data_IF_572036249056
#
_entry.id   IF_572036249056
#
_cell.length_a   1.000
_cell.length_b   1.000
_cell.length_c   1.000
_cell.angle_alpha   90.00
_cell.angle_beta   90.00
_cell.angle_gamma   90.00
#
_symmetry.space_group_name_H-M   'P 1'
#
loop_
_entity.id
_entity.type
_entity.pdbx_description
1 polymer ?
#
# COMPACT_ATOMS: atom_id res chain seq x y z
N UNK A 1 3.57 -19.71 24.76
CA UNK A 1 3.89 -18.39 25.42
C UNK A 1 2.90 -17.38 24.69
N UNK A 2 1.77 -16.71 25.07
CA UNK A 2 0.83 -15.98 24.37
C UNK A 2 2.14 -15.03 23.45
N UNK A 3 2.02 -14.80 22.56
CA UNK A 3 2.61 -13.92 21.45
C UNK A 3 1.85 -12.67 22.30
N UNK A 4 2.72 -11.20 22.17
CA UNK A 4 1.93 -9.87 22.31
C UNK A 4 0.99 -10.12 20.79
N UNK A 5 0.25 -9.37 21.36
CA UNK A 5 -0.98 -9.26 20.02
C UNK A 5 -0.70 -8.14 19.60
N UNK A 6 -0.53 -7.93 17.97
CA UNK A 6 0.15 -7.10 17.13
C UNK A 6 -1.44 -6.50 16.49
N UNK A 7 -1.72 -5.23 16.20
CA UNK A 7 -2.74 -4.80 15.86
C UNK A 7 -2.31 -3.75 14.44
N UNK A 8 -3.27 -3.70 13.88
CA UNK A 8 -2.73 -3.52 12.18
C UNK A 8 -3.55 -2.25 12.05
N UNK A 9 -4.65 -1.41 11.73
CA UNK A 9 -4.71 -0.50 11.25
C UNK A 9 -5.76 -0.11 9.74
N UNK A 10 -4.90 -1.29 8.89
CA UNK A 10 -5.32 -1.87 7.19
C UNK A 10 -4.71 -2.91 7.09
N UNK A 11 -5.21 -3.51 6.46
CA UNK A 11 -4.96 -4.89 6.09
C UNK A 11 -5.67 -5.44 4.79
N UNK A 12 -4.79 -6.09 3.57
CA UNK A 12 -5.37 -6.47 2.37
C UNK A 12 -6.19 -7.74 2.74
N UNK A 13 -7.40 -7.37 1.51
CA UNK A 13 -8.09 -9.17 2.02
C UNK A 13 -7.44 -10.44 1.57
N UNK A 14 -6.01 -10.17 0.83
CA UNK A 14 -5.64 -11.65 0.51
C UNK A 14 -5.49 -12.73 1.92
N UNK A 15 -5.45 -12.51 3.03
CA UNK A 15 -5.42 -12.84 4.30
C UNK A 15 -6.50 -12.12 5.65
N UNK A 16 -7.51 -12.52 5.22
CA UNK A 16 -8.60 -11.57 6.09
C UNK A 16 -9.47 -12.22 6.59
N UNK A 17 -9.95 -12.42 7.77
CA UNK A 17 -11.33 -12.92 8.16
C UNK A 17 -11.95 -11.40 9.00
N UNK A 18 -13.04 -11.42 8.43
CA UNK A 18 -13.53 -10.07 9.37
C UNK A 18 -15.06 -10.35 9.99
N UNK A 19 -15.74 -10.35 11.11
CA UNK A 19 -17.12 -10.52 11.26
C UNK A 19 -18.23 -9.84 10.61
N UNK A 20 -19.49 -10.85 10.01
CA UNK A 20 -20.23 -10.88 8.83
C UNK A 20 -21.07 -9.38 9.39
N UNK A 21 -21.24 -9.11 10.74
CA UNK A 21 -22.27 -8.31 11.08
C UNK A 21 -21.44 -7.07 11.46
N UNK A 22 -20.54 -7.00 11.80
CA UNK A 22 -19.80 -5.67 11.57
C UNK A 22 -19.93 -4.94 10.10
N UNK A 23 -19.34 -6.42 9.25
CA UNK A 23 -19.20 -5.19 7.60
C UNK A 23 -20.47 -4.94 7.22
N UNK A 24 -21.45 -5.80 7.88
CA UNK A 24 -22.93 -5.41 7.52
C UNK A 24 -23.13 -4.35 7.69
N UNK A 25 -23.24 -3.95 9.39
CA UNK A 25 -23.47 -2.91 9.80
C UNK A 25 -22.67 -1.49 9.29
N UNK A 26 -21.00 -1.58 9.04
CA UNK A 26 -20.27 -0.55 8.09
C UNK A 26 -20.95 -0.45 7.10
N UNK A 27 -21.77 -0.71 5.90
CA UNK A 27 -22.57 -0.83 4.51
C UNK A 27 -21.99 -1.43 3.64
N UNK A 28 -20.90 -2.43 4.07
CA UNK A 28 -20.42 -3.40 3.36
C UNK A 28 -19.41 -2.84 2.40
N UNK A 29 -18.62 -3.46 1.55
CA UNK A 29 -17.78 -2.38 0.64
C UNK A 29 -18.14 -1.76 -0.08
N UNK A 30 -17.62 -1.05 -1.00
CA UNK A 30 -17.97 0.06 -1.44
C UNK A 30 -17.64 -0.07 -2.90
N UNK A 31 -18.27 -0.26 -3.68
CA UNK A 31 -18.24 -1.47 -5.43
C UNK A 31 -17.74 0.21 -6.44
N UNK A 32 -18.35 1.53 -5.46
CA UNK A 32 -17.92 2.86 -6.65
C UNK A 32 -16.41 2.58 -6.40
N UNK A 33 -15.42 1.93 -6.08
CA UNK A 33 -13.80 1.97 -5.71
C UNK A 33 -13.44 1.29 -6.87
N UNK A 34 -12.43 1.89 -7.67
CA UNK A 34 -12.09 1.34 -8.61
C UNK A 34 -10.86 -0.13 -7.94
N UNK A 35 -10.56 0.55 -7.03
CA UNK A 35 -9.56 -0.25 -6.26
C UNK A 35 -9.25 0.78 -4.69
N UNK A 36 -8.87 -0.31 -3.74
CA UNK A 36 -8.87 0.03 -2.00
C UNK A 36 -10.01 -0.16 -1.24
N UNK A 37 -10.67 -0.91 -1.94
CA UNK A 37 -11.85 -1.30 -1.14
C UNK A 37 -11.86 -2.07 0.40
N UNK A 38 -10.99 -2.66 0.27
CA UNK A 38 -9.86 -3.39 1.28
C UNK A 38 -9.59 -2.69 2.47
N UNK A 39 -9.18 -1.28 1.85
CA UNK A 39 -8.02 -0.48 3.02
C UNK A 39 -9.56 0.37 3.23
N UNK A 40 -10.30 0.38 2.53
CA UNK A 40 -12.17 1.66 2.38
C UNK A 40 -12.84 0.70 4.23
N UNK A 41 -13.03 -0.55 3.90
CA UNK A 41 -13.74 -1.30 4.84
C UNK A 41 -12.73 -1.32 6.43
N UNK A 42 -11.30 -2.03 6.13
CA UNK A 42 -10.47 -1.84 7.81
C UNK A 42 -10.49 -1.12 8.06
N UNK A 43 -10.24 0.41 7.37
CA UNK A 43 -10.22 2.03 8.26
C UNK A 43 -11.30 1.95 9.11
N UNK A 44 -12.57 1.90 7.83
CA UNK A 44 -13.96 1.85 8.87
C UNK A 44 -14.04 1.14 10.36
N UNK A 45 -13.99 -0.21 9.81
CA UNK A 45 -13.45 -1.06 10.80
C UNK A 45 -13.18 -0.41 12.28
N UNK A 46 -11.76 -0.33 11.66
CA UNK A 46 -10.47 -0.13 12.73
C UNK A 46 -10.87 0.95 13.35
N UNK A 47 -11.90 2.33 13.46
CA UNK A 47 -12.38 3.09 13.94
C UNK A 47 -13.12 2.63 15.41
N UNK A 48 -13.75 1.77 15.21
CA UNK A 48 -14.90 0.96 16.29
C UNK A 48 -13.95 -0.42 16.80
N UNK A 49 -13.24 -0.59 16.38
CA UNK A 49 -13.16 -2.85 16.41
C UNK A 49 -11.50 -2.67 16.08
N UNK A 50 -10.86 -3.91 16.41
CA UNK A 50 -9.21 -4.17 16.40
C UNK A 50 -9.05 -5.34 15.26
N UNK A 51 -8.08 -4.83 14.08
CA UNK A 51 -7.42 -5.98 13.52
C UNK A 51 -6.57 -6.50 13.98
N UNK A 52 -6.36 -8.01 14.77
CA UNK A 52 -5.33 -8.69 15.16
C UNK A 52 -4.46 -8.98 14.15
N UNK A 53 -3.06 -9.07 14.32
CA UNK A 53 -2.22 -9.58 13.40
C UNK A 53 -2.16 -10.52 13.83
N UNK A 54 -2.02 -12.12 13.08
CA UNK A 54 -1.17 -13.35 13.56
C UNK A 54 -0.40 -13.57 12.20
N UNK A 55 0.85 -13.85 12.73
CA UNK A 55 1.88 -14.09 11.83
C UNK A 55 2.11 -16.17 11.37
N UNK A 56 1.22 -16.82 12.34
CA UNK A 56 0.77 -17.72 11.82
C UNK A 56 -0.36 -17.93 10.66
N UNK A 57 -0.89 -16.98 10.26
CA UNK A 57 -1.95 -16.96 9.44
C UNK A 57 -1.33 -16.74 7.71
N UNK A 58 -0.64 -17.68 7.07
CA UNK A 58 0.01 -17.22 5.97
C UNK A 58 -0.79 -17.99 5.16
N UNK A 59 -0.75 -16.97 3.80
CA UNK A 59 -0.67 -17.48 2.83
C UNK A 59 0.15 -17.40 1.82
N UNK A 60 0.18 -17.80 0.10
CA UNK A 60 0.72 -18.33 -0.79
C UNK A 60 0.03 -17.09 -1.85
N UNK A 61 0.56 -15.79 -2.48
CA UNK A 61 0.20 -15.15 -3.42
C UNK A 61 0.42 -15.40 -4.76
N UNK A 62 0.02 -15.28 -5.53
CA UNK A 62 0.96 -15.59 -6.93
C UNK A 62 1.06 -13.55 -7.69
N UNK A 63 2.14 -13.78 -7.78
CA UNK A 63 2.68 -11.86 -8.19
C UNK A 63 2.14 -11.62 -9.78
N UNK A 64 2.53 -10.39 -10.20
CA UNK A 64 1.70 -10.34 -11.45
C UNK A 64 2.70 -10.56 -12.49
N UNK A 65 2.02 -11.42 -13.34
CA UNK A 65 2.96 -12.51 -14.72
C UNK A 65 3.84 -11.61 -15.63
N UNK A 66 3.80 -10.19 -15.49
CA UNK A 66 4.98 -8.86 -16.73
C UNK A 66 4.31 -7.78 -15.87
N UNK A 67 5.55 -7.29 -16.12
CA UNK A 67 5.33 -5.58 -15.96
C UNK A 67 4.14 -4.71 -16.40
N UNK A 68 3.69 -4.95 -17.46
CA UNK A 68 2.53 -4.52 -17.92
C UNK A 68 1.05 -4.72 -16.64
N UNK A 69 0.98 -5.81 -16.33
CA UNK A 69 -0.20 -6.18 -15.22
C UNK A 69 0.29 -5.69 -13.98
N UNK A 70 1.67 -5.89 -13.69
CA UNK A 70 2.03 -4.61 -12.81
C UNK A 70 2.05 -3.43 -12.97
N UNK A 71 2.41 -2.67 -13.70
CA UNK A 71 2.20 -1.24 -13.84
C UNK A 71 0.71 -0.84 -13.60
N UNK A 72 -0.39 -1.71 -14.69
CA UNK A 72 -1.66 -1.69 -14.54
C UNK A 72 -2.07 -1.38 -13.08
N UNK A 73 -1.77 -2.52 -12.67
CA UNK A 73 -2.39 -2.66 -11.07
C UNK A 73 -1.79 -1.27 -10.42
N UNK A 74 -0.49 -1.10 -9.98
CA UNK A 74 -0.15 0.14 -9.54
C UNK A 74 -0.88 1.27 -9.71
N UNK A 75 -1.35 1.47 -11.03
CA UNK A 75 -2.54 2.81 -11.76
C UNK A 75 -3.60 2.54 -11.02
N UNK A 76 -4.11 1.71 -10.84
CA UNK A 76 -5.46 1.24 -10.25
C UNK A 76 -5.47 1.82 -9.03
N UNK A 77 -4.20 1.25 -8.10
CA UNK A 77 -3.71 1.45 -7.35
C UNK A 77 -3.94 2.51 -6.22
N UNK A 78 -3.36 3.41 -7.07
CA UNK A 78 -3.27 5.21 -6.99
C UNK A 78 -4.69 5.63 -6.98
N UNK A 79 -5.19 5.56 -8.04
CA UNK A 79 -6.78 5.55 -8.37
C UNK A 79 -7.40 5.79 -7.30
N UNK A 80 -7.14 4.37 -6.77
CA UNK A 80 -8.29 4.29 -5.30
C UNK A 80 -7.94 5.07 -4.09
N UNK A 81 -6.57 4.92 -4.43
CA UNK A 81 -6.00 6.15 -3.07
C UNK A 81 -6.60 7.72 -3.13
N UNK A 82 -6.24 8.04 -4.62
CA UNK A 82 -7.22 9.29 -4.87
C UNK A 82 -8.59 9.13 -4.27
N UNK A 83 -9.73 8.12 -4.53
CA UNK A 83 -10.52 7.90 -4.42
C UNK A 83 -10.90 8.09 -3.13
N UNK A 84 -9.94 7.09 -2.49
CA UNK A 84 -9.82 7.23 -0.69
C UNK A 84 -9.94 8.56 0.27
N UNK A 85 -8.76 9.67 -0.58
CA UNK A 85 -8.71 10.74 0.13
C UNK A 85 -9.76 11.90 -0.63
N UNK A 86 -10.29 11.53 -1.26
CA UNK A 86 -11.59 12.42 -1.60
C UNK A 86 -12.73 11.94 -0.52
N UNK A 87 -13.30 10.42 0.47
CA UNK A 87 -14.09 10.37 1.29
C UNK A 87 -13.82 10.80 2.30
N UNK A 88 -11.95 10.50 3.19
CA UNK A 88 -11.88 10.60 4.04
C UNK A 88 -11.02 11.68 4.59
N UNK A 89 -10.78 12.40 3.22
CA UNK A 89 -9.48 13.39 3.49
C UNK A 89 -8.16 12.90 3.63
N UNK A 90 -7.21 13.65 3.05
CA UNK A 90 -5.60 12.91 3.69
C UNK A 90 -5.53 12.23 4.64
N UNK A 91 -5.07 11.21 4.52
CA UNK A 91 -4.70 10.48 6.33
C UNK A 91 -3.47 9.46 5.45
N UNK A 92 -2.23 9.44 6.14
CA UNK A 92 -1.24 9.42 6.38
C UNK A 92 -1.39 7.34 6.05
N UNK A 93 -2.19 6.75 6.74
CA UNK A 93 -2.45 5.72 6.60
C UNK A 93 -2.81 4.98 5.44
N UNK A 94 -3.50 5.96 4.68
CA UNK A 94 -3.35 5.01 2.71
C UNK A 94 -2.52 5.56 2.02
N UNK A 95 -1.10 5.77 2.49
CA UNK A 95 -0.13 5.69 1.95
C UNK A 95 1.54 5.65 2.43
N UNK A 96 1.93 4.46 1.71
CA UNK A 96 3.62 4.13 1.93
C UNK A 96 4.14 5.67 1.37
N UNK A 97 4.77 6.49 2.38
CA UNK A 97 5.48 7.46 1.89
C UNK A 97 6.81 7.10 1.09
N UNK A 98 7.60 5.67 1.44
CA UNK A 98 8.84 5.16 0.99
C UNK A 98 8.45 5.00 -0.25
N UNK A 99 7.17 5.12 -0.56
CA UNK A 99 7.36 4.36 -2.32
C UNK A 99 7.24 5.82 -3.12
N UNK A 100 6.59 7.33 -2.56
CA UNK A 100 6.71 8.46 -3.15
C UNK A 100 8.34 8.83 -3.22
N UNK A 101 9.21 8.63 -1.95
CA UNK A 101 10.44 9.16 -2.64
C UNK A 101 11.22 8.53 -2.91
N UNK A 102 11.19 7.23 -2.90
CA UNK A 102 11.79 5.82 -3.85
C UNK A 102 11.08 6.71 -5.71
N UNK A 103 10.30 6.77 -5.92
CA UNK A 103 10.01 7.46 -7.05
C UNK A 103 10.07 8.65 -7.42
N UNK A 104 10.56 9.41 -6.66
CA UNK A 104 11.26 10.96 -6.81
C UNK A 104 12.67 10.47 -7.15
N UNK A 105 13.14 10.04 -6.37
CA UNK A 105 14.78 9.39 -6.04
C UNK A 105 14.89 9.02 -7.57
N UNK A 106 14.48 7.90 -7.92
CA UNK A 106 14.64 7.68 -9.84
C UNK A 106 14.41 8.50 -10.38
N UNK A 107 13.45 9.04 -10.56
CA UNK A 107 13.21 10.54 -11.25
C UNK A 107 14.37 11.37 -11.48
N UNK A 108 14.75 11.83 -10.34
CA UNK A 108 16.37 12.49 -10.14
C UNK A 108 17.08 12.16 -10.58
N UNK A 109 17.49 10.79 -10.50
CA UNK A 109 18.53 9.70 -11.08
C UNK A 109 18.70 9.74 -12.46
N UNK A 110 17.37 9.87 -13.00
CA UNK A 110 16.93 9.54 -14.22
C UNK A 110 17.92 10.83 -14.92
N UNK A 111 17.59 12.02 -14.40
CA UNK A 111 17.52 13.62 -15.13
C UNK A 111 19.43 13.76 -14.66
N UNK A 112 19.36 13.20 -13.32
CA UNK A 112 21.25 13.47 -13.50
C UNK A 112 22.01 12.55 -14.66
N UNK A 113 21.47 11.62 -15.27
CA UNK A 113 22.38 11.08 -16.35
C UNK A 113 22.35 11.76 -17.34
N UNK A 114 21.71 13.14 -17.39
CA UNK A 114 21.75 14.31 -18.37
C UNK A 114 22.21 15.39 -18.19
N UNK A 115 22.18 15.71 -16.79
CA UNK A 115 22.71 17.23 -16.84
C UNK A 115 23.94 17.35 -15.52
N UNK A 116 24.00 16.52 -14.63
CA UNK A 116 24.82 16.21 -13.48
C UNK A 116 26.49 15.24 -13.80
N UNK A 117 27.26 15.66 -13.74
CA UNK A 117 28.37 14.93 -13.56
C UNK A 117 28.09 13.52 -13.23
N UNK A 118 29.51 12.60 -13.93
CA UNK A 118 28.88 11.12 -13.53
C UNK A 118 28.99 10.58 -12.33
N UNK A 119 30.03 11.17 -11.70
CA UNK A 119 29.88 10.81 -10.18
C UNK A 119 28.46 11.34 -9.15
N UNK A 120 27.47 12.29 -9.23
CA UNK A 120 26.75 12.44 -8.60
C UNK A 120 25.68 11.28 -9.21
N UNK A 121 25.62 10.86 -10.22
CA UNK A 121 24.78 10.18 -10.81
C UNK A 121 25.11 8.07 -9.68
N UNK A 122 26.33 8.32 -10.14
CA UNK A 122 26.52 6.81 -9.24
C UNK A 122 26.84 7.09 -7.59
N UNK A 123 26.43 8.14 -7.23
CA UNK A 123 26.19 8.08 -5.68
C UNK A 123 24.39 8.26 -5.69
N UNK A 124 23.49 8.55 -6.40
CA UNK A 124 22.38 8.46 -6.29
C UNK A 124 22.13 6.94 -7.04
N UNK A 125 22.62 6.40 -7.79
CA UNK A 125 22.31 5.33 -7.80
C UNK A 125 22.22 3.97 -6.86
N UNK A 126 23.84 4.46 -6.28
CA UNK A 126 24.06 3.83 -5.27
C UNK A 126 23.01 3.93 -3.69
N UNK A 127 22.42 5.05 -3.80
CA UNK A 127 21.68 5.37 -2.77
C UNK A 127 20.09 4.32 -3.18
N UNK A 128 19.79 4.56 -4.22
CA UNK A 128 18.33 4.26 -4.35
C UNK A 128 18.56 2.65 -4.77
N UNK A 129 19.81 1.86 -5.05
CA UNK A 129 19.82 0.43 -4.68
C UNK A 129 20.13 0.42 -3.58
N UNK A 130 20.43 0.76 -2.46
CA UNK A 130 20.32 0.89 -1.13
C UNK A 130 19.20 0.71 -0.68
N UNK A 131 17.73 1.25 -1.16
CA UNK A 131 17.18 0.92 -0.97
C UNK A 131 15.70 -0.08 -1.33
N UNK A 132 16.67 -1.06 -2.39
CA UNK A 132 16.13 -2.41 -2.64
C UNK A 132 16.52 -3.83 -2.43
N UNK A 133 17.47 -4.17 -1.83
CA UNK A 133 18.03 -4.53 -1.04
C UNK A 133 17.80 -4.80 0.49
#
# INVERSE_FOLDING_TARGET
MPREQKFVEIAPTMNLALRRDVIIKLGGFNENLVRCEDTDITYKITRQHKLVYDPEAVVWFRGSPNVWAASRKCIRHFIGVGQLFAMHGFKKQFVSFDLVVRGFILIVTIISVFILPPYITAILLAFLFTEFV
#
